data_IF_997685133509
#
_entry.id   IF_997685133509
#
_cell.length_a   1.000
_cell.length_b   1.000
_cell.length_c   1.000
_cell.angle_alpha   90.00
_cell.angle_beta   90.00
_cell.angle_gamma   90.00
#
_symmetry.space_group_name_H-M   'P 1'
#
loop_
_entity.id
_entity.type
_entity.pdbx_description
1 polymer ?
#
# COMPACT_ATOMS: atom_id res chain seq x y z
N UNK A 1 -13.79 4.06 3.10
CA UNK A 1 -12.92 4.83 2.43
C UNK A 1 -12.41 5.77 1.70
N UNK A 2 -11.64 6.77 1.86
CA UNK A 2 -10.98 7.83 1.49
C UNK A 2 -10.95 7.61 -0.06
N UNK A 3 -11.41 8.35 -1.15
CA UNK A 3 -11.71 7.37 -2.44
C UNK A 3 -10.49 7.12 -2.96
N UNK A 4 -8.93 7.88 -2.73
CA UNK A 4 -7.95 6.87 -3.42
C UNK A 4 -7.66 6.08 -3.03
N UNK A 5 -8.04 5.32 -1.94
CA UNK A 5 -7.42 4.29 -0.85
C UNK A 5 -8.15 3.11 -2.03
N UNK A 6 -9.67 3.17 -2.01
CA UNK A 6 -10.59 3.21 -2.64
C UNK A 6 -10.11 2.24 -4.08
N UNK A 7 -9.38 3.49 -5.14
CA UNK A 7 -8.81 3.42 -5.93
C UNK A 7 -7.69 2.67 -6.29
N UNK A 8 -6.96 2.69 -5.00
CA UNK A 8 -5.68 1.83 -4.81
C UNK A 8 -6.16 0.12 -4.75
N UNK A 9 -7.02 0.06 -3.84
CA UNK A 9 -7.48 -1.57 -4.06
C UNK A 9 -8.18 -1.79 -5.07
N UNK A 10 -8.47 -0.98 -5.83
CA UNK A 10 -9.32 -1.93 -7.03
C UNK A 10 -8.23 -1.87 -7.92
N UNK A 11 -6.86 -0.94 -8.11
CA UNK A 11 -6.02 -1.49 -9.46
C UNK A 11 -5.13 -2.48 -8.50
N UNK A 12 -4.44 -2.56 -7.10
CA UNK A 12 -4.51 -3.63 -6.88
C UNK A 12 -5.01 -5.27 -6.77
N UNK A 13 -6.02 -5.15 -7.18
CA UNK A 13 -6.69 -6.26 -7.65
C UNK A 13 -6.24 -6.95 -9.19
N UNK A 14 -5.92 -6.11 -9.46
CA UNK A 14 -5.41 -6.69 -11.03
C UNK A 14 -4.47 -7.12 -11.25
N UNK A 15 -3.31 -6.72 -10.35
CA UNK A 15 -2.25 -7.48 -9.72
C UNK A 15 -2.25 -8.58 -9.64
N UNK A 16 -2.00 -9.97 -10.40
CA UNK A 16 -2.51 -11.56 -10.27
C UNK A 16 -0.22 -11.94 -10.69
N UNK A 17 -0.42 -12.61 -9.90
CA UNK A 17 0.76 -13.91 -10.01
C UNK A 17 1.96 -12.70 -9.47
N UNK A 18 2.19 -11.69 -8.65
CA UNK A 18 3.58 -11.01 -8.55
C UNK A 18 4.02 -11.86 -8.08
N UNK A 19 4.22 -12.19 -7.10
CA UNK A 19 5.23 -13.24 -6.31
C UNK A 19 5.85 -14.86 -7.09
N UNK A 20 4.65 -15.20 -8.22
CA UNK A 20 5.28 -16.16 -8.76
C UNK A 20 6.08 -15.82 -9.78
N UNK A 21 5.90 -14.60 -10.74
CA UNK A 21 5.66 -14.48 -12.31
C UNK A 21 5.55 -12.64 -12.60
N UNK A 22 6.79 -12.26 -11.53
CA UNK A 22 7.04 -11.11 -11.51
C UNK A 22 7.45 -10.61 -13.13
N UNK A 23 6.88 -10.09 -13.73
CA UNK A 23 7.13 -8.99 -14.63
C UNK A 23 7.02 -7.65 -14.78
N UNK A 24 7.67 -6.84 -15.91
CA UNK A 24 8.25 -5.22 -15.52
C UNK A 24 6.65 -4.33 -15.69
N UNK A 25 5.78 -4.65 -16.14
CA UNK A 25 4.35 -4.07 -16.26
C UNK A 25 3.66 -3.91 -14.71
N UNK A 26 3.46 -5.33 -13.95
CA UNK A 26 3.00 -5.57 -12.75
C UNK A 26 4.18 -4.64 -11.58
N UNK A 27 6.19 -4.83 -12.06
CA UNK A 27 6.15 -3.57 -11.19
C UNK A 27 6.28 -2.27 -11.12
N UNK A 28 6.30 -2.16 -12.48
CA UNK A 28 5.67 -0.37 -12.70
C UNK A 28 3.88 -0.19 -11.93
N UNK A 29 3.26 -1.12 -11.54
CA UNK A 29 1.77 -0.80 -11.23
C UNK A 29 1.72 -0.95 -9.85
N UNK A 30 3.17 -1.89 -9.01
CA UNK A 30 3.01 -1.84 -7.65
C UNK A 30 4.30 -0.42 -7.11
N UNK A 31 5.00 0.08 -8.39
CA UNK A 31 5.86 0.80 -7.97
C UNK A 31 5.01 2.54 -8.15
N UNK A 32 4.56 2.37 -8.79
CA UNK A 32 2.79 3.60 -9.28
C UNK A 32 1.89 3.44 -7.76
N UNK A 33 1.14 2.58 -7.83
CA UNK A 33 0.24 2.06 -6.35
C UNK A 33 0.82 2.85 -4.76
N UNK A 34 2.22 2.10 -4.88
CA UNK A 34 2.81 2.57 -3.60
C UNK A 34 3.42 4.15 -3.44
N UNK A 35 3.34 4.58 -4.66
CA UNK A 35 3.94 5.88 -4.65
C UNK A 35 2.23 6.81 -4.03
N UNK A 36 1.32 6.60 -4.83
CA UNK A 36 -0.35 6.77 -5.18
C UNK A 36 -0.93 6.27 -3.02
N UNK A 37 -0.24 5.53 -2.61
CA UNK A 37 -0.70 5.36 -1.17
C UNK A 37 0.51 6.13 -0.49
N UNK A 38 1.27 6.14 -0.90
CA UNK A 38 2.19 7.27 0.65
C UNK A 38 2.10 8.89 0.08
N UNK A 39 1.47 9.06 -1.45
CA UNK A 39 0.71 10.46 -1.11
C UNK A 39 -0.83 10.43 -0.34
N UNK A 40 -1.70 9.57 -0.55
CA UNK A 40 -2.68 9.74 0.13
C UNK A 40 -2.78 9.38 1.52
N UNK A 41 -2.11 7.98 1.73
CA UNK A 41 -2.48 7.91 3.22
C UNK A 41 -2.44 8.81 4.54
N UNK A 42 -1.01 9.73 4.33
CA UNK A 42 -0.55 10.73 5.37
C UNK A 42 -1.97 11.77 5.13
N UNK A 43 -2.39 12.12 4.33
CA UNK A 43 -3.32 13.11 3.92
C UNK A 43 -4.89 12.75 4.23
N UNK A 44 -4.90 11.90 4.96
CA UNK A 44 -6.05 11.42 5.83
C UNK A 44 -6.06 10.96 7.21
N UNK A 45 -5.98 12.47 7.71
CA UNK A 45 -5.82 12.94 8.93
C UNK A 45 -6.61 12.16 10.05
N UNK A 46 -6.32 11.17 11.14
CA UNK A 46 -6.68 10.60 11.79
C UNK A 46 -8.52 9.83 11.87
N UNK A 47 -8.53 10.08 10.66
CA UNK A 47 -10.20 9.21 10.62
C UNK A 47 -10.19 7.97 10.89
N UNK A 48 -9.59 7.13 12.45
CA UNK A 48 -10.10 5.44 12.53
C UNK A 48 -9.24 4.77 11.38
N UNK A 49 -8.14 4.75 11.14
CA UNK A 49 -7.73 3.58 10.61
C UNK A 49 -7.02 2.91 12.13
N UNK A 50 -7.71 1.55 12.20
CA UNK A 50 -7.72 0.84 13.40
C UNK A 50 -6.61 -0.14 12.54
N UNK A 51 -5.88 0.48 11.68
CA UNK A 51 -4.34 0.08 11.41
C UNK A 51 -3.55 -0.40 12.32
N UNK A 52 -3.03 -1.76 12.20
CA UNK A 52 -1.66 -1.94 13.05
C UNK A 52 -0.76 -0.49 13.72
N UNK A 53 -0.51 0.16 14.81
CA UNK A 53 0.62 1.24 14.91
C UNK A 53 2.13 0.83 14.56
N UNK A 54 2.08 -0.41 14.14
CA UNK A 54 3.61 -0.26 13.56
C UNK A 54 3.63 -0.11 11.95
N UNK A 55 2.42 0.08 11.29
CA UNK A 55 2.09 -0.25 9.77
C UNK A 55 2.14 1.63 9.40
N UNK A 56 1.05 2.15 10.49
CA UNK A 56 1.44 3.73 10.63
C UNK A 56 2.75 4.46 10.61
N UNK A 57 2.99 3.89 12.19
CA UNK A 57 4.59 3.99 12.05
C UNK A 57 5.63 3.96 10.95
N UNK A 58 5.73 3.18 10.32
CA UNK A 58 6.43 2.53 9.32
C UNK A 58 5.86 3.51 7.97
N UNK A 59 4.78 3.66 7.84
CA UNK A 59 4.21 5.17 6.66
C UNK A 59 4.76 6.14 6.86
N UNK A 60 4.82 6.41 8.38
CA UNK A 60 5.62 7.89 8.43
C UNK A 60 7.09 7.87 8.58
N UNK A 61 7.55 7.26 9.00
CA UNK A 61 8.96 7.05 8.95
C UNK A 61 9.60 7.20 7.49
N UNK A 62 8.86 5.84 7.12
CA UNK A 62 9.04 6.67 5.27
C UNK A 62 9.04 7.53 4.67
N UNK A 63 7.92 8.46 4.80
CA UNK A 63 7.90 9.66 4.36
C UNK A 63 8.86 10.98 5.02
N UNK A 64 8.94 10.22 6.27
CA UNK A 64 10.58 11.65 6.99
C UNK A 64 11.53 11.32 6.84
N UNK A 65 11.82 10.12 5.38
CA UNK A 65 13.06 9.74 4.72
C UNK A 65 13.64 8.85 5.62
N UNK A 66 13.72 8.51 6.26
CA UNK A 66 13.81 7.79 7.59
C UNK A 66 15.25 6.06 6.35
N UNK A 67 16.12 6.36 6.30
CA UNK A 67 17.49 5.51 5.80
C UNK A 67 17.06 4.25 5.75
N UNK A 68 16.57 3.41 6.89
CA UNK A 68 16.25 2.12 7.28
C UNK A 68 15.15 2.14 6.25
N UNK A 69 14.10 1.99 6.58
CA UNK A 69 12.91 1.92 5.63
C UNK A 69 12.39 2.76 4.03
N UNK A 70 13.49 3.67 3.52
CA UNK A 70 13.72 3.72 2.33
C UNK A 70 14.22 2.88 1.90
N UNK A 71 15.56 2.24 2.16
CA UNK A 71 16.09 1.13 1.75
C UNK A 71 15.42 -0.32 1.72
N UNK A 72 14.24 -0.03 2.81
CA UNK A 72 13.43 -1.42 2.43
C UNK A 72 12.61 -1.65 1.44
N UNK A 73 12.17 -0.44 1.38
CA UNK A 73 11.04 -0.31 -0.06
C UNK A 73 11.81 0.39 -1.21
N UNK A 74 13.15 -0.24 -1.41
CA UNK A 74 13.56 -0.31 -2.78
C UNK A 74 13.51 -1.44 -3.69
N UNK A 75 13.21 -2.20 -2.32
CA UNK A 75 12.67 -3.56 -3.06
C UNK A 75 11.00 -3.80 -3.24
N UNK A 76 11.08 -3.78 -4.91
CA UNK A 76 9.46 -3.68 -5.21
C UNK A 76 8.38 -5.01 -4.48
N UNK A 77 9.22 -6.10 -4.01
CA UNK A 77 8.41 -6.54 -3.54
C UNK A 77 7.93 -6.38 -1.92
N UNK A 78 8.82 -5.30 -1.17
CA UNK A 78 8.28 -5.24 0.17
C UNK A 78 7.18 -4.32 -0.38
N UNK A 79 7.37 -3.58 -0.91
CA UNK A 79 6.36 -2.56 -1.64
C UNK A 79 4.99 -3.23 -2.09
N UNK A 80 5.13 -4.53 -2.75
CA UNK A 80 3.90 -5.29 -3.33
C UNK A 80 3.57 -5.68 -1.49
N UNK A 81 3.88 -6.70 -1.18
CA UNK A 81 3.87 -7.05 0.66
C UNK A 81 2.90 -6.06 1.27
N UNK A 82 3.45 -4.86 1.50
CA UNK A 82 2.95 -3.79 2.20
C UNK A 82 1.57 -3.12 1.46
N UNK A 83 1.38 -3.26 0.17
CA UNK A 83 0.19 -2.98 -0.11
C UNK A 83 -0.59 -4.19 0.57
N UNK A 84 0.08 -5.50 0.15
CA UNK A 84 -0.70 -6.61 -0.18
C UNK A 84 -1.80 -6.26 1.54
N UNK A 85 -0.68 -6.41 2.60
CA UNK A 85 -1.58 -6.42 4.29
C UNK A 85 -2.25 -5.01 3.77
N UNK A 86 -1.91 -3.86 3.44
CA UNK A 86 -2.93 -3.15 3.38
C UNK A 86 -4.42 -3.35 2.60
N UNK A 87 -4.06 -4.02 1.43
CA UNK A 87 -5.74 -4.29 0.78
C UNK A 87 -6.30 -5.64 1.49
N UNK A 88 -5.29 -6.68 2.02
CA UNK A 88 -6.49 -7.44 2.87
C UNK A 88 -6.77 -7.03 4.10
N UNK A 89 -6.24 -5.98 4.76
CA UNK A 89 -6.85 -5.36 5.93
C UNK A 89 -8.09 -4.27 5.50
N UNK A 90 -8.03 -3.78 4.58
CA UNK A 90 -9.28 -2.94 4.16
C UNK A 90 -10.44 -4.11 3.44
N UNK A 91 -10.01 -5.40 3.26
CA UNK A 91 -11.38 -6.35 2.82
C UNK A 91 -11.49 -6.86 4.44
N UNK A 92 -10.63 -7.43 5.43
CA UNK A 92 -11.06 -7.70 6.47
C UNK A 92 -12.22 -6.77 7.17
N UNK A 93 -11.70 -5.66 7.05
CA UNK A 93 -12.79 -4.64 8.35
C UNK A 93 -13.68 -4.03 7.35
N UNK A 94 -14.28 -4.76 6.77
CA UNK A 94 -15.20 -4.74 5.59
C UNK A 94 -14.97 -2.98 4.73
N UNK A 95 -14.01 -2.14 5.26
CA UNK A 95 -14.17 -0.69 4.69
C UNK A 95 -13.82 -0.96 2.89
N UNK A 96 -13.51 -1.73 2.83
CA UNK A 96 -13.61 -2.17 1.00
C UNK A 96 -14.34 -3.49 1.21
N UNK A 97 -15.57 -3.13 0.06
CA UNK A 97 -16.22 -4.39 -0.96
C UNK A 97 -16.03 -4.30 -1.95
N UNK A 98 -15.51 -5.65 -2.27
CA UNK A 98 -15.17 -5.60 -4.00
C UNK A 98 -16.85 -5.42 -4.23
N UNK A 99 -16.47 -4.51 -5.80
CA UNK A 99 -17.73 -4.10 -6.59
C UNK A 99 -18.20 -5.49 -7.29
#
# INVERSE_FOLDING_TARGET
>A
MHKCLVEICQEFETIENFLTKPNEKNNELVNSLFSDFMECFPLIKEEKLTYPKEFIHDVSLFNEGNFMLVKKFQDVQMRYLMLSDFYDYARLTKKYKKA
#
